data_IF_006733555364
#
_entry.id   IF_006733555364
#
_cell.length_a   1.000
_cell.length_b   1.000
_cell.length_c   1.000
_cell.angle_alpha   90.00
_cell.angle_beta   90.00
_cell.angle_gamma   90.00
#
_symmetry.space_group_name_H-M   'P 1'
#
loop_
_entity.id
_entity.type
_entity.pdbx_description
1 polymer ?
#
# COMPACT_ATOMS: atom_id res chain seq x y z
N UNK A 1 -24.21 2.53 8.55
CA UNK A 1 -23.59 1.66 6.80
C UNK A 1 -22.62 0.69 7.07
N UNK A 2 -22.65 0.06 8.36
CA UNK A 2 -21.57 -0.86 8.77
C UNK A 2 -22.74 -2.37 8.77
N UNK A 3 -23.82 -2.16 8.63
CA UNK A 3 -24.64 -3.27 8.43
C UNK A 3 -24.61 -3.97 7.22
N UNK A 4 -24.31 -3.09 6.40
CA UNK A 4 -24.09 -3.23 4.32
C UNK A 4 -22.85 -4.56 4.78
N UNK A 5 -22.15 -4.54 5.67
CA UNK A 5 -21.32 -5.33 6.00
C UNK A 5 -21.15 -6.68 6.77
N UNK A 6 -22.14 -6.85 7.11
CA UNK A 6 -22.68 -7.91 8.11
C UNK A 6 -22.27 -9.29 7.63
N UNK A 7 -21.57 -10.53 8.59
CA UNK A 7 -21.29 -11.78 8.05
C UNK A 7 -22.48 -12.27 7.57
N UNK A 8 -23.58 -12.43 8.29
CA UNK A 8 -24.68 -12.80 7.42
C UNK A 8 -25.28 -11.99 6.71
N UNK A 9 -25.61 -12.61 5.54
CA UNK A 9 -26.61 -11.97 4.29
C UNK A 9 -27.28 -11.57 4.59
N UNK A 10 -28.42 -12.01 5.53
CA UNK A 10 -29.73 -12.08 5.71
C UNK A 10 -29.73 -10.86 7.07
N UNK A 11 -29.00 -10.15 7.59
CA UNK A 11 -28.58 -9.28 8.80
C UNK A 11 -28.56 -8.48 7.79
N UNK A 12 -27.87 -7.79 6.56
CA UNK A 12 -27.48 -7.23 5.14
C UNK A 12 -28.95 -6.21 5.28
N UNK A 13 -28.87 -5.14 4.88
CA UNK A 13 -30.19 -4.41 4.46
C UNK A 13 -29.97 -4.43 3.00
N UNK A 14 -31.15 -4.56 2.56
CA UNK A 14 -31.70 -4.79 1.00
C UNK A 14 -31.37 -3.27 0.37
N UNK A 15 -31.32 -3.36 -1.12
CA UNK A 15 -31.45 -1.92 -1.60
C UNK A 15 -32.01 -1.09 -1.41
N UNK A 16 -33.35 -1.81 -1.52
CA UNK A 16 -34.41 -0.52 -1.23
C UNK A 16 -34.27 0.22 -0.03
N UNK A 17 -34.07 -0.73 1.22
CA UNK A 17 -33.78 -0.38 2.71
C UNK A 17 -32.57 1.16 2.46
N UNK A 18 -31.92 0.82 1.60
CA UNK A 18 -30.58 1.64 1.99
C UNK A 18 -31.35 3.14 1.04
N UNK A 19 -31.87 2.73 -0.27
CA UNK A 19 -32.17 4.09 -0.95
C UNK A 19 -32.98 4.32 -0.07
N UNK A 20 -33.48 4.01 0.55
CA UNK A 20 -34.72 5.01 1.56
C UNK A 20 -34.32 5.84 2.88
N UNK A 21 -33.45 4.80 3.59
CA UNK A 21 -32.65 5.59 4.06
C UNK A 21 -31.63 6.63 3.93
N UNK A 22 -31.25 6.92 2.58
CA UNK A 22 -30.02 7.74 1.99
C UNK A 22 -31.38 9.12 1.79
N UNK A 23 -32.42 8.69 1.02
CA UNK A 23 -33.25 9.71 0.79
C UNK A 23 -33.72 10.42 2.18
N UNK A 24 -33.77 9.76 3.41
CA UNK A 24 -34.55 10.40 4.39
C UNK A 24 -33.33 11.27 4.87
N UNK A 25 -32.45 10.56 4.48
CA UNK A 25 -30.91 11.69 5.20
C UNK A 25 -31.02 12.74 4.50
N UNK A 26 -31.22 12.86 3.14
CA UNK A 26 -30.91 13.89 2.06
C UNK A 26 -32.13 15.14 2.56
N UNK A 27 -33.15 14.58 2.93
CA UNK A 27 -34.59 15.32 3.31
C UNK A 27 -34.43 15.99 4.81
N UNK A 28 -33.65 15.66 5.18
CA UNK A 28 -34.84 15.66 7.00
C UNK A 28 -32.99 17.20 7.32
N UNK A 29 -32.27 18.15 6.64
CA UNK A 29 -31.67 18.78 6.31
C UNK A 29 -30.25 18.45 6.99
N UNK A 30 -28.92 19.18 6.24
CA UNK A 30 -27.60 18.87 6.83
C UNK A 30 -27.13 19.76 7.21
N UNK A 31 -27.45 19.68 8.83
CA UNK A 31 -26.99 20.01 9.78
C UNK A 31 -26.54 19.21 10.88
N UNK A 32 -24.94 18.43 10.91
CA UNK A 32 -24.13 17.75 11.92
C UNK A 32 -24.49 16.19 11.81
N UNK A 33 -24.39 15.84 10.56
CA UNK A 33 -24.29 14.16 10.90
C UNK A 33 -23.07 14.21 11.42
N UNK A 34 -22.66 12.94 12.33
CA UNK A 34 -21.53 12.79 12.86
C UNK A 34 -20.07 12.73 12.08
N UNK A 35 -19.36 13.90 11.97
CA UNK A 35 -18.70 14.25 11.74
C UNK A 35 -17.19 13.01 11.73
N UNK A 36 -17.31 11.89 10.86
CA UNK A 36 -16.43 10.51 11.04
C UNK A 36 -14.86 10.85 11.91
N UNK A 37 -14.23 11.00 13.07
CA UNK A 37 -13.53 10.93 13.70
C UNK A 37 -12.66 10.82 12.96
N UNK A 38 -11.15 11.42 12.50
CA UNK A 38 -10.66 10.73 11.53
C UNK A 38 -9.90 9.15 12.36
N UNK A 39 -9.90 8.22 12.16
CA UNK A 39 -9.82 6.68 12.84
C UNK A 39 -8.12 6.85 12.58
N UNK A 40 -7.41 7.02 13.69
CA UNK A 40 -5.91 6.99 13.65
C UNK A 40 -5.79 5.62 14.15
N UNK A 41 -5.19 5.21 12.49
CA UNK A 41 -4.91 3.67 12.96
C UNK A 41 -5.62 2.62 12.45
N UNK A 42 -6.59 3.00 12.30
CA UNK A 42 -7.74 1.14 11.54
C UNK A 42 -7.13 0.69 10.00
N UNK A 43 -6.18 0.22 9.98
CA UNK A 43 -5.57 -0.46 9.04
C UNK A 43 -6.95 -1.20 7.76
N UNK A 44 -7.10 -0.68 6.72
CA UNK A 44 -8.47 -1.81 6.67
C UNK A 44 -7.88 -2.85 6.33
N UNK A 45 -8.52 -3.68 7.24
CA UNK A 45 -8.29 -5.03 7.54
C UNK A 45 -9.43 -6.01 6.64
N UNK A 46 -8.85 -5.56 5.28
CA UNK A 46 -9.07 -7.24 4.21
C UNK A 46 -8.61 -6.15 2.77
N UNK A 47 -7.17 -6.94 2.82
CA UNK A 47 -6.70 -7.28 1.63
C UNK A 47 -5.67 -8.46 2.37
N UNK A 48 -5.76 -9.53 2.19
CA UNK A 48 -5.17 -10.72 2.57
C UNK A 48 -3.86 -10.98 2.90
N UNK A 49 -3.28 -10.58 3.72
CA UNK A 49 -1.96 -10.11 4.78
C UNK A 49 -0.76 -10.94 3.61
N UNK A 50 -0.49 -10.07 3.02
CA UNK A 50 0.44 -10.20 1.63
C UNK A 50 1.88 -10.39 2.77
N UNK A 51 2.65 -11.61 3.44
CA UNK A 51 4.23 -11.48 4.37
C UNK A 51 4.89 -10.52 3.63
N UNK A 52 4.86 -8.99 3.93
CA UNK A 52 5.55 -8.15 3.55
C UNK A 52 7.15 -8.39 3.62
N UNK A 53 7.56 -9.20 2.89
CA UNK A 53 8.83 -9.91 2.70
C UNK A 53 10.25 -9.10 2.29
N UNK A 54 11.22 -9.07 3.12
CA UNK A 54 12.04 -7.67 3.23
C UNK A 54 12.47 -7.96 1.54
N UNK A 55 12.75 -6.99 1.14
CA UNK A 55 13.47 -7.02 -0.73
C UNK A 55 15.01 -7.84 -0.24
N UNK A 56 15.65 -7.70 1.03
CA UNK A 56 16.72 -7.92 1.21
C UNK A 56 16.84 -9.99 1.19
N UNK A 57 15.86 -10.22 1.14
CA UNK A 57 15.97 -11.96 1.05
C UNK A 57 15.72 -11.94 -0.18
N UNK A 58 15.51 -11.24 -1.83
CA UNK A 58 16.03 -11.89 -2.70
C UNK A 58 17.21 -11.71 -3.35
N UNK A 59 17.74 -12.95 -4.19
CA UNK A 59 19.02 -12.61 -5.06
C UNK A 59 19.57 -11.70 -5.63
N UNK A 60 17.90 -10.78 -6.50
CA UNK A 60 18.08 -9.76 -7.76
C UNK A 60 16.86 -8.94 -7.58
N UNK A 61 17.76 -7.56 -8.45
CA UNK A 61 16.37 -6.89 -8.51
C UNK A 61 15.51 -7.32 -9.27
N UNK A 62 15.51 -7.89 -10.25
CA UNK A 62 14.15 -8.53 -11.03
C UNK A 62 13.44 -9.17 -10.08
N UNK A 63 13.84 -10.71 -9.23
CA UNK A 63 13.59 -11.24 -8.46
C UNK A 63 12.49 -10.58 -7.34
N UNK A 64 13.14 -8.99 -6.59
CA UNK A 64 12.22 -8.07 -5.68
C UNK A 64 11.27 -7.44 -6.63
N UNK A 65 11.72 -7.53 -7.95
CA UNK A 65 10.35 -6.35 -8.49
C UNK A 65 9.06 -7.19 -9.16
N UNK A 66 9.81 -8.67 -9.32
CA UNK A 66 8.41 -9.63 -9.75
C UNK A 66 7.68 -9.36 -8.48
N UNK A 67 8.45 -9.86 -6.77
CA UNK A 67 7.35 -10.28 -5.55
C UNK A 67 6.73 -8.54 -5.60
N UNK A 68 7.14 -8.05 -5.92
CA UNK A 68 6.16 -6.37 -5.83
C UNK A 68 5.16 -6.24 -7.06
N UNK A 69 4.99 -7.30 -8.46
CA UNK A 69 4.85 -7.02 -9.37
C UNK A 69 5.34 -5.55 -10.25
N UNK A 70 6.26 -5.48 -10.02
CA UNK A 70 7.27 -4.32 -11.01
C UNK A 70 8.13 -4.35 -11.39
N UNK A 71 8.06 -6.01 -12.11
CA UNK A 71 9.31 -6.22 -13.10
C UNK A 71 9.74 -5.88 -14.40
N UNK A 72 7.84 -5.07 -14.47
CA UNK A 72 8.68 -3.81 -15.79
C UNK A 72 9.73 -2.81 -15.86
N UNK A 73 10.03 -2.68 -14.99
CA UNK A 73 10.88 -1.82 -14.34
C UNK A 73 12.27 -2.48 -14.31
N UNK A 74 12.61 -3.71 -14.12
CA UNK A 74 13.54 -4.49 -14.03
C UNK A 74 15.24 -3.43 -14.97
N UNK A 75 14.61 -3.50 -16.48
CA UNK A 75 15.69 -2.34 -17.05
C UNK A 75 16.43 -0.80 -17.20
N UNK A 76 15.21 -0.22 -16.50
CA UNK A 76 15.69 0.79 -15.71
C UNK A 76 16.41 0.82 -14.46
N UNK A 77 15.92 0.13 -13.81
CA UNK A 77 16.97 0.00 -12.13
C UNK A 77 18.38 -0.36 -13.09
N UNK A 78 18.29 -1.35 -13.78
CA UNK A 78 19.87 -2.13 -14.26
C UNK A 78 20.61 -0.94 -15.67
N UNK A 79 19.80 -0.05 -16.49
CA UNK A 79 20.64 0.97 -17.04
C UNK A 79 21.12 2.28 -15.56
N UNK A 80 20.47 2.74 -14.99
CA UNK A 80 20.48 3.25 -13.58
C UNK A 80 21.90 2.85 -12.42
N UNK A 81 22.58 1.83 -13.22
CA UNK A 81 23.49 0.94 -12.47
C UNK A 81 23.14 0.33 -10.95
N UNK A 82 21.78 0.20 -11.10
CA UNK A 82 21.19 -0.50 -9.71
C UNK A 82 21.06 -1.78 -9.93
N UNK A 83 22.08 -2.60 -10.19
CA UNK A 83 22.24 -4.13 -10.18
C UNK A 83 22.12 -5.02 -8.76
N UNK A 84 22.53 -4.56 -7.84
CA UNK A 84 21.94 -5.07 -6.36
C UNK A 84 20.82 -4.78 -5.28
N UNK A 85 20.49 -5.62 -5.12
CA UNK A 85 19.06 -5.67 -4.27
C UNK A 85 19.20 -4.31 -3.38
N UNK A 86 20.89 -4.08 -2.37
CA UNK A 86 21.47 -3.28 -1.78
C UNK A 86 21.66 -2.14 -2.33
N UNK A 87 21.68 -1.62 -3.27
CA UNK A 87 22.14 -0.47 -4.10
C UNK A 87 20.72 -0.03 -4.46
N UNK A 88 19.58 -0.42 -4.48
CA UNK A 88 18.49 0.03 -4.41
C UNK A 88 18.00 0.81 -2.96
N UNK A 89 18.08 0.47 -1.70
CA UNK A 89 17.99 0.90 -0.79
C UNK A 89 17.90 2.11 -0.06
N UNK A 90 18.80 3.05 -1.41
CA UNK A 90 18.61 4.27 -0.74
C UNK A 90 17.80 5.63 -1.69
N UNK A 91 17.16 4.60 -2.55
CA UNK A 91 16.27 5.10 -3.48
C UNK A 91 15.16 6.39 -3.14
N UNK A 92 14.88 6.97 -3.58
CA UNK A 92 13.76 8.21 -3.35
C UNK A 92 12.74 7.99 -4.72
N UNK A 93 11.57 9.08 -4.26
CA UNK A 93 10.99 9.13 -5.24
C UNK A 93 11.23 9.65 -6.45
N UNK A 94 11.94 10.27 -6.18
CA UNK A 94 12.68 11.29 -7.25
C UNK A 94 13.91 10.78 -7.94
N UNK A 95 14.17 10.19 -7.54
CA UNK A 95 15.01 9.26 -8.23
C UNK A 95 14.38 8.14 -9.15
N UNK A 96 13.28 7.63 -8.70
CA UNK A 96 12.05 6.66 -9.72
C UNK A 96 11.63 7.69 -10.87
N UNK A 97 11.59 9.09 -10.44
CA UNK A 97 11.06 9.85 -11.65
C UNK A 97 11.96 9.98 -12.71
N UNK A 98 13.46 9.89 -12.05
CA UNK A 98 14.56 10.45 -13.40
C UNK A 98 14.76 9.25 -13.51
N UNK A 99 14.90 7.94 -13.30
CA UNK A 99 14.72 6.65 -14.52
C UNK A 99 13.49 6.22 -14.56
N UNK A 100 12.40 7.31 -15.04
CA UNK A 100 11.09 7.42 -16.08
C UNK A 100 9.89 6.46 -15.27
N UNK A 101 10.00 5.95 -14.11
CA UNK A 101 8.86 5.57 -13.11
C UNK A 101 8.00 6.58 -12.74
N UNK A 102 7.36 7.26 -13.12
CA UNK A 102 6.53 8.28 -12.96
C UNK A 102 4.91 8.18 -12.20
N UNK A 103 4.91 7.34 -12.71
CA UNK A 103 3.05 6.29 -11.92
C UNK A 103 3.27 6.63 -9.88
N UNK A 104 2.57 7.87 -9.69
CA UNK A 104 2.58 7.48 -8.07
C UNK A 104 2.07 6.55 -7.32
N UNK A 105 1.06 5.63 -7.38
CA UNK A 105 1.08 4.19 -7.60
C UNK A 105 1.88 3.19 -7.57
N UNK A 106 2.98 3.14 -8.74
CA UNK A 106 4.13 2.50 -8.67
C UNK A 106 5.58 3.15 -7.52
N UNK A 107 5.50 4.33 -7.82
CA UNK A 107 6.65 4.84 -6.56
C UNK A 107 6.24 4.02 -5.44
N UNK A 108 4.72 4.53 -5.04
CA UNK A 108 4.81 4.45 -3.46
C UNK A 108 4.94 2.84 -3.59
N UNK A 109 4.51 1.87 -4.27
CA UNK A 109 4.70 0.07 -4.34
C UNK A 109 6.14 0.09 -4.20
N UNK A 110 7.07 0.60 -4.64
CA UNK A 110 8.53 0.92 -4.69
C UNK A 110 8.98 1.33 -3.49
N UNK A 111 8.68 2.15 -2.98
CA UNK A 111 9.34 2.84 -2.14
C UNK A 111 9.41 2.43 -0.49
N UNK A 112 7.95 2.07 -0.47
CA UNK A 112 7.00 0.89 0.81
C UNK A 112 8.20 -0.16 1.05
N UNK A 113 8.54 -0.64 -0.44
CA UNK A 113 9.23 -2.10 0.12
C UNK A 113 10.66 -2.10 0.22
N UNK A 114 11.39 -0.65 -0.60
CA UNK A 114 12.84 -0.27 -0.06
C UNK A 114 12.64 0.16 1.17
N UNK A 115 11.66 1.01 2.08
CA UNK A 115 11.48 1.35 3.14
C UNK A 115 11.77 0.01 4.74
N UNK A 116 11.19 -0.89 4.22
CA UNK A 116 11.10 -2.07 4.93
C UNK A 116 12.60 -3.12 4.83
N UNK A 117 13.00 -2.98 3.55
CA UNK A 117 14.37 -3.19 2.98
C UNK A 117 15.80 -1.90 4.13
N UNK A 118 15.38 -1.11 4.32
CA UNK A 118 16.73 -0.24 4.74
C UNK A 118 16.04 -0.43 6.43
N UNK A 119 15.13 -0.65 6.78
CA UNK A 119 14.74 -0.21 8.27
C UNK A 119 15.28 -2.38 8.63
N UNK A 120 15.65 -3.23 8.09
CA UNK A 120 15.96 -4.12 8.26
C UNK A 120 17.51 -4.35 8.36
N UNK A 121 17.93 -3.61 7.22
CA UNK A 121 19.39 -3.33 6.96
C UNK A 121 19.95 -2.88 8.20
N UNK A 122 19.66 -1.78 8.71
CA UNK A 122 20.22 -1.22 9.67
C UNK A 122 20.02 -1.45 11.33
N UNK A 123 19.01 -2.42 11.29
CA UNK A 123 18.79 -3.47 12.15
C UNK A 123 19.52 -4.31 12.59
N UNK A 124 19.79 -4.93 11.21
CA UNK A 124 21.12 -6.23 11.46
C UNK A 124 22.59 -5.38 11.42
N UNK A 125 22.60 -4.40 11.11
CA UNK A 125 24.41 -3.21 11.20
C UNK A 125 24.28 -3.06 12.75
N UNK A 126 23.39 -2.74 13.86
CA UNK A 126 23.07 -2.51 14.71
C UNK A 126 23.39 -3.43 15.99
N UNK A 127 23.19 -4.59 15.33
CA UNK A 127 23.43 -6.14 16.21
C UNK A 127 25.31 -6.75 15.53
N UNK A 128 25.63 -6.05 14.88
CA UNK A 128 27.28 -6.67 14.49
C UNK A 128 27.96 -5.68 15.27
N UNK A 129 27.68 -4.61 15.81
CA UNK A 129 28.79 -3.51 16.59
C UNK A 129 28.40 -3.97 18.03
#
# INVERSE_FOLDING_TARGET
>A
MLECWNAEARKRPTFGLVVRILEILLEGNIAEGPKPKPRAGVKPASTRSREVVSPLEYQSVEEWLTSIKMQKYTDKFLESGHTTVTSCLELTADDLTKMGISLAGHQNKIISSIRIGRDQFQRQESIRV
#
